data_IF_389919757716
#
_entry.id   IF_389919757716
#
_cell.length_a   1.000
_cell.length_b   1.000
_cell.length_c   1.000
_cell.angle_alpha   90.00
_cell.angle_beta   90.00
_cell.angle_gamma   90.00
#
_symmetry.space_group_name_H-M   'P 1'
#
loop_
_entity.id
_entity.type
_entity.pdbx_description
1 polymer ?
#
# COMPACT_ATOMS: atom_id res chain seq x y z
N UNK A 1 -13.84 15.08 6.05
CA UNK A 1 -13.45 14.78 4.79
C UNK A 1 -12.11 14.03 5.11
N UNK A 2 -11.89 12.89 4.06
CA UNK A 2 -10.63 12.30 4.25
C UNK A 2 -9.26 12.96 3.42
N UNK A 3 -8.12 13.03 4.72
CA UNK A 3 -7.02 14.06 3.73
C UNK A 3 -6.25 12.96 3.36
N UNK A 4 -5.93 13.21 1.82
CA UNK A 4 -4.97 12.25 0.90
C UNK A 4 -3.39 12.87 0.97
N UNK A 5 -2.72 12.13 1.33
CA UNK A 5 -1.31 12.10 1.63
C UNK A 5 -0.58 11.02 0.75
N UNK A 6 0.59 11.40 0.48
CA UNK A 6 1.65 10.49 -0.26
C UNK A 6 1.79 9.37 0.95
N UNK A 7 2.12 8.09 0.77
CA UNK A 7 2.26 7.14 1.60
C UNK A 7 4.10 7.37 1.67
N UNK A 8 3.96 7.17 3.30
CA UNK A 8 5.42 6.86 3.74
C UNK A 8 5.89 5.86 4.76
N UNK A 9 6.83 5.33 5.17
CA UNK A 9 7.33 4.20 5.62
C UNK A 9 6.70 3.71 7.20
N UNK A 10 6.03 5.15 7.46
CA UNK A 10 4.83 4.75 9.16
C UNK A 10 3.67 4.61 8.56
N UNK A 11 2.76 4.75 7.09
CA UNK A 11 1.78 3.94 7.13
C UNK A 11 1.87 2.69 6.53
N UNK A 12 2.70 1.58 6.78
CA UNK A 12 2.72 0.24 6.45
C UNK A 12 1.26 -0.45 6.97
N UNK A 13 0.81 -0.16 8.54
CA UNK A 13 -0.33 -0.77 8.64
C UNK A 13 -1.49 -0.36 7.85
N UNK A 14 -1.70 0.80 7.64
CA UNK A 14 -2.98 1.55 7.42
C UNK A 14 -3.11 1.00 5.97
N UNK A 15 -2.44 1.36 5.11
CA UNK A 15 -1.86 0.80 3.53
C UNK A 15 -2.27 -0.88 3.50
N UNK A 16 -1.60 -1.47 4.52
CA UNK A 16 -1.07 -3.09 4.26
C UNK A 16 -3.14 -3.63 4.42
N UNK A 17 -3.80 -2.85 5.30
CA UNK A 17 -5.35 -3.13 5.46
C UNK A 17 -5.95 -2.93 4.33
N UNK A 18 -6.26 -2.13 3.13
CA UNK A 18 -6.72 -1.53 1.94
C UNK A 18 -6.14 -2.19 1.20
N UNK A 19 -4.57 -2.16 1.13
CA UNK A 19 -3.93 -3.55 0.05
C UNK A 19 -4.79 -4.88 0.20
N UNK A 20 -5.06 -5.69 1.46
CA UNK A 20 -5.80 -7.08 1.19
C UNK A 20 -6.95 -7.00 0.69
N UNK A 21 -7.96 -5.78 1.49
CA UNK A 21 -8.99 -5.42 0.92
C UNK A 21 -9.03 -5.71 -0.61
N UNK A 22 -8.36 -5.09 -1.47
CA UNK A 22 -8.12 -4.61 -2.64
C UNK A 22 -7.78 -6.05 -3.19
N UNK A 23 -6.94 -6.62 -3.09
CA UNK A 23 -6.67 -8.16 -3.26
C UNK A 23 -7.49 -9.02 -3.30
N UNK A 24 -8.23 -9.03 -2.05
CA UNK A 24 -9.90 -9.60 -1.47
C UNK A 24 -10.67 -9.72 -2.70
N UNK A 25 -10.60 -8.28 -3.09
CA UNK A 25 -11.71 -7.72 -4.08
C UNK A 25 -11.48 -8.53 -5.76
N UNK A 26 -10.28 -8.59 -5.61
CA UNK A 26 -9.91 -9.02 -7.38
C UNK A 26 -9.66 -10.26 -6.68
N UNK A 27 -10.23 -11.18 -6.09
CA UNK A 27 -9.53 -12.58 -5.98
C UNK A 27 -8.50 -13.00 -6.16
N UNK A 28 -7.17 -11.89 -5.93
CA UNK A 28 -5.96 -11.87 -6.14
C UNK A 28 -4.96 -12.84 -5.01
N UNK A 29 -4.08 -12.97 -5.19
CA UNK A 29 -2.87 -13.48 -3.77
C UNK A 29 -1.52 -13.75 -5.03
N UNK A 30 -1.56 -12.68 -3.67
CA UNK A 30 0.35 -11.99 -3.63
C UNK A 30 1.14 -12.82 -2.08
N UNK A 31 2.20 -12.93 -2.78
CA UNK A 31 3.03 -13.54 -1.17
C UNK A 31 3.24 -12.39 -0.53
N UNK A 32 3.60 -13.09 0.73
CA UNK A 32 4.30 -11.85 1.53
C UNK A 32 5.34 -10.69 0.71
N UNK A 33 6.02 -11.35 0.15
CA UNK A 33 7.24 -10.78 -0.24
C UNK A 33 6.64 -9.96 -1.16
N UNK A 34 6.11 -10.31 -1.91
CA UNK A 34 5.58 -9.38 -2.91
C UNK A 34 4.84 -7.97 -2.63
N UNK A 35 4.24 -8.13 -1.18
CA UNK A 35 3.74 -7.28 -0.44
C UNK A 35 3.79 -6.14 0.12
N UNK A 36 5.27 -6.67 0.61
CA UNK A 36 6.49 -6.03 1.02
C UNK A 36 7.95 -5.20 -0.04
N UNK A 37 7.45 -5.83 -1.19
CA UNK A 37 8.65 -5.29 -2.11
C UNK A 37 7.99 -3.92 -2.62
N UNK A 38 6.03 -4.10 -2.66
CA UNK A 38 5.55 -3.20 -3.30
C UNK A 38 5.41 -2.06 -2.22
N UNK A 39 5.01 -2.15 -1.43
CA UNK A 39 4.98 -0.84 -0.14
C UNK A 39 6.55 -0.39 -0.28
N UNK A 40 7.66 -1.40 -0.04
CA UNK A 40 8.86 -0.39 -0.14
C UNK A 40 9.28 0.71 -1.18
N UNK A 41 8.53 -0.07 -2.15
CA UNK A 41 8.48 0.96 -3.49
C UNK A 41 7.78 2.02 -3.21
N UNK A 42 6.50 2.07 -2.92
CA UNK A 42 5.69 3.21 -2.65
C UNK A 42 5.97 4.07 -1.50
N UNK A 43 6.89 4.01 -0.59
CA UNK A 43 7.54 4.65 0.59
C UNK A 43 8.49 4.97 0.13
N UNK A 44 9.37 4.31 -1.03
CA UNK A 44 10.55 4.99 -1.40
C UNK A 44 10.40 5.96 -2.80
N UNK A 45 9.43 5.81 -3.57
CA UNK A 45 8.38 6.78 -4.55
C UNK A 45 9.45 6.06 -5.74
N UNK A 46 9.54 4.96 -5.88
CA UNK A 46 10.82 4.23 -6.81
C UNK A 46 10.14 4.25 -8.42
N UNK A 47 9.60 4.44 -8.39
CA UNK A 47 9.03 4.23 -9.95
C UNK A 47 7.33 3.81 -9.86
N UNK A 48 6.98 3.65 -8.44
CA UNK A 48 5.94 3.64 -7.77
C UNK A 48 5.15 4.61 -6.99
N UNK A 49 4.29 5.65 -7.40
CA UNK A 49 3.47 6.29 -6.31
C UNK A 49 2.16 6.40 -5.71
N UNK A 50 2.03 6.17 -4.03
CA UNK A 50 0.90 5.48 -3.58
C UNK A 50 0.71 6.74 -2.86
N UNK A 51 -0.51 7.02 -2.56
CA UNK A 51 -1.17 7.60 -1.70
C UNK A 51 -2.26 7.04 -0.97
N UNK A 52 -2.69 7.54 0.72
CA UNK A 52 -3.45 6.60 1.70
C UNK A 52 -4.05 8.17 2.57
N UNK A 53 -5.53 7.50 2.15
CA UNK A 53 -6.51 8.34 2.89
C UNK A 53 -6.57 7.97 4.44
N UNK A 54 -6.20 8.89 5.43
CA UNK A 54 -5.86 8.30 6.84
C UNK A 54 -7.11 8.91 7.50
#
# INVERSE_FOLDING_TARGET
MPIITSVTASDRDAWLRLWNDYLTFYASELTDEVTALVFARLAAQDGLHGACAL
#
